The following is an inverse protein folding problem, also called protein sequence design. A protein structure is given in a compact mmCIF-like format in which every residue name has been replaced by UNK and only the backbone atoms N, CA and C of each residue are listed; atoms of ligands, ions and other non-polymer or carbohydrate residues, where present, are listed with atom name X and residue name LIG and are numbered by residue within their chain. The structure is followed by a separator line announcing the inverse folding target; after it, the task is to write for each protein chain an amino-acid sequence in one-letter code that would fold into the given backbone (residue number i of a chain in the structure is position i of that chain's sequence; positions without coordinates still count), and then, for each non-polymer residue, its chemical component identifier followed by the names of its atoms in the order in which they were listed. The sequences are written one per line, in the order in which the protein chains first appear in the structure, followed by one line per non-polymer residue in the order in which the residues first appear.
data_IF_731379752966
#
_entry.id   IF_731379752966
#
_cell.length_a   1.000
_cell.length_b   1.000
_cell.length_c   1.000
_cell.angle_alpha   90.00
_cell.angle_beta   90.00
_cell.angle_gamma   90.00
#
_symmetry.space_group_name_H-M   'P 1'
#
loop_
_entity.id
_entity.type
_entity.pdbx_description
1 polymer ?
#
# COMPACT_ATOMS: atom_id res chain seq x y z
N UNK A 1 -26.39 -15.28 -10.43
CA UNK A 1 -26.11 -14.06 -9.78
C UNK A 1 -25.15 -13.79 -10.03
N UNK A 2 -25.10 -12.41 -10.57
CA UNK A 2 -24.23 -11.50 -11.30
C UNK A 2 -23.59 -10.78 -9.59
N UNK A 3 -22.61 -10.36 -10.06
CA UNK A 3 -21.85 -9.41 -8.87
C UNK A 3 -22.27 -7.80 -8.65
N UNK A 4 -22.52 -7.86 -9.79
CA UNK A 4 -23.38 -6.58 -9.19
C UNK A 4 -24.26 -6.14 -8.85
N UNK A 5 -25.23 -7.28 -8.22
CA UNK A 5 -26.09 -7.24 -6.43
C UNK A 5 -25.13 -6.54 -5.60
N UNK A 6 -24.12 -7.56 -5.80
CA UNK A 6 -23.13 -7.04 -4.18
C UNK A 6 -22.51 -5.42 -4.68
N UNK A 7 -22.60 -5.36 -5.43
CA UNK A 7 -21.75 -3.94 -5.93
C UNK A 7 -22.63 -2.38 -5.62
N UNK A 8 -24.02 -2.87 -6.08
CA UNK A 8 -25.34 -2.36 -5.73
C UNK A 8 -25.33 -1.93 -4.14
N UNK A 9 -25.28 -3.27 -3.64
CA UNK A 9 -25.55 -3.14 -2.18
C UNK A 9 -24.34 -2.22 -1.03
N UNK A 10 -23.11 -1.76 -1.72
CA UNK A 10 -22.61 -0.71 -1.52
C UNK A 10 -22.23 0.64 -2.06
N UNK A 11 -23.48 1.00 -1.22
CA UNK A 11 -24.07 2.56 -1.69
C UNK A 11 -23.39 3.48 -0.75
N UNK A 12 -22.28 4.48 -1.34
CA UNK A 12 -21.11 4.77 -0.90
C UNK A 12 -21.72 6.37 -1.51
N UNK A 13 -21.65 7.39 -0.48
CA UNK A 13 -21.96 8.81 -0.75
C UNK A 13 -20.64 9.47 -1.37
N UNK A 14 -19.73 8.85 -1.09
CA UNK A 14 -18.49 9.46 -1.30
C UNK A 14 -17.37 8.45 -1.71
N UNK A 15 -16.48 8.99 -2.53
CA UNK A 15 -15.50 8.46 -3.24
C UNK A 15 -14.74 7.30 -2.25
N UNK A 16 -14.63 6.03 -2.59
CA UNK A 16 -13.76 5.00 -1.55
C UNK A 16 -13.48 3.78 -2.89
N UNK A 17 -11.80 3.46 -2.33
CA UNK A 17 -11.37 2.46 -2.18
C UNK A 17 -11.90 0.64 -1.75
N UNK A 18 -12.04 -0.40 -2.51
CA UNK A 18 -12.44 -1.58 -2.10
C UNK A 18 -11.04 -1.78 -1.71
N UNK A 19 -11.23 -2.38 -0.29
CA UNK A 19 -10.04 -3.14 0.42
C UNK A 19 -10.54 -4.10 1.12
N UNK A 20 -11.69 -4.51 0.94
CA UNK A 20 -11.81 -5.57 1.54
C UNK A 20 -11.80 -7.11 0.85
N UNK A 21 -10.98 -8.35 1.26
CA UNK A 21 -10.12 -9.51 0.70
C UNK A 21 -11.21 -10.10 0.24
N UNK A 22 -12.35 -9.65 1.09
CA UNK A 22 -13.33 -11.46 0.85
C UNK A 22 -14.39 -10.81 -0.12
N UNK A 23 -14.56 -9.60 -0.62
CA UNK A 23 -15.49 -8.76 -1.72
C UNK A 23 -14.38 -9.52 -3.41
N UNK A 24 -13.51 -8.32 -2.89
CA UNK A 24 -12.33 -8.27 -3.62
C UNK A 24 -12.26 -10.00 -4.66
N UNK A 25 -11.81 -10.89 -3.41
CA UNK A 25 -11.64 -12.12 -3.61
C UNK A 25 -13.03 -12.87 -4.38
N UNK A 26 -14.13 -12.54 -4.02
CA UNK A 26 -15.39 -12.86 -4.59
C UNK A 26 -15.74 -12.86 -5.63
N UNK A 27 -15.16 -11.30 -6.29
CA UNK A 27 -15.25 -10.86 -7.52
C UNK A 27 -14.49 -11.22 -8.33
N UNK A 28 -12.86 -11.68 -7.99
CA UNK A 28 -12.21 -12.08 -9.29
C UNK A 28 -12.82 -13.76 -9.37
N UNK A 29 -13.61 -14.51 -8.80
CA UNK A 29 -13.96 -15.67 -8.78
C UNK A 29 -15.07 -16.30 -9.27
N UNK A 30 -16.46 -15.01 -9.59
CA UNK A 30 -17.29 -14.55 -9.60
C UNK A 30 -18.46 -15.28 -9.38
N UNK A 31 -18.06 -15.64 -7.58
CA UNK A 31 -18.86 -15.89 -6.34
C UNK A 31 -19.06 -14.88 -5.35
N UNK A 32 -20.00 -14.65 -5.60
CA UNK A 32 -19.88 -12.91 -4.77
C UNK A 32 -21.35 -13.52 -3.80
N UNK A 33 -20.97 -13.97 -2.51
CA UNK A 33 -22.38 -14.52 -1.60
C UNK A 33 -22.47 -13.01 -0.26
N UNK A 34 -23.44 -12.46 -0.10
CA UNK A 34 -23.79 -11.30 0.15
C UNK A 34 -24.00 -11.13 1.73
N UNK A 35 -23.25 -12.07 2.90
CA UNK A 35 -23.04 -12.05 4.11
C UNK A 35 -21.84 -11.59 4.27
N UNK A 36 -21.87 -10.30 4.42
CA UNK A 36 -20.50 -9.08 4.86
C UNK A 36 -21.13 -8.32 6.19
N UNK A 37 -20.39 -8.56 7.14
CA UNK A 37 -21.33 -7.78 8.68
C UNK A 37 -20.59 -6.39 8.55
N UNK A 38 -19.44 -6.34 8.32
CA UNK A 38 -18.45 -4.72 7.69
C UNK A 38 -17.33 -4.61 6.71
N UNK A 39 -17.92 -4.04 5.89
CA UNK A 39 -17.52 -3.81 4.33
C UNK A 39 -16.46 -2.87 4.51
N UNK A 40 -14.95 -3.53 4.14
CA UNK A 40 -13.29 -2.40 4.56
C UNK A 40 -13.47 -1.85 3.20
N UNK A 41 -13.26 -0.34 3.52
CA UNK A 41 -13.06 0.28 2.58
C UNK A 41 -12.00 1.76 2.89
N UNK A 42 -11.55 1.73 1.95
CA UNK A 42 -10.10 2.86 1.79
C UNK A 42 -10.71 4.12 1.54
N UNK A 43 -10.58 5.48 2.49
CA UNK A 43 -11.35 6.83 1.91
C UNK A 43 -9.79 7.68 2.12
N UNK A 44 -9.76 8.37 0.86
CA UNK A 44 -9.09 9.85 1.16
C UNK A 44 -9.04 11.04 2.07
N UNK A 45 -8.04 11.23 2.82
CA UNK A 45 -7.61 11.29 3.96
C UNK A 45 -8.15 13.26 3.50
N UNK A 46 -8.41 13.54 2.76
CA UNK A 46 -9.11 14.74 2.10
C UNK A 46 -10.51 14.78 2.21
N UNK A 47 -11.02 13.84 2.19
CA UNK A 47 -12.93 12.99 2.84
C UNK A 47 -13.29 13.39 4.26
N UNK A 48 -12.47 13.32 5.16
CA UNK A 48 -12.01 12.68 6.47
C UNK A 48 -13.19 13.82 7.12
N UNK A 49 -13.35 15.31 7.05
CA UNK A 49 -13.84 16.24 7.23
C UNK A 49 -16.28 15.93 6.97
N UNK A 50 -16.26 15.13 5.77
CA UNK A 50 -17.33 14.89 5.01
C UNK A 50 -17.70 13.22 5.71
N UNK A 51 -17.27 12.63 5.62
CA UNK A 51 -16.84 11.15 5.78
C UNK A 51 -17.73 10.86 7.61
N UNK A 52 -16.65 11.96 8.61
CA UNK A 52 -16.41 11.98 10.03
C UNK A 52 -18.38 12.63 10.53
N UNK A 53 -18.49 13.28 10.06
CA UNK A 53 -20.60 13.53 10.56
C UNK A 53 -21.31 12.81 9.98
N UNK A 54 -21.11 11.35 9.47
CA UNK A 54 -22.37 10.69 9.36
C UNK A 54 -22.07 9.06 9.63
N UNK A 55 -22.87 8.44 10.18
CA UNK A 55 -23.14 7.10 10.59
C UNK A 55 -22.39 6.09 9.66
N UNK A 56 -21.40 5.61 9.64
CA UNK A 56 -20.97 4.40 8.64
C UNK A 56 -20.90 2.89 9.33
N UNK A 57 -22.24 2.69 10.59
CA UNK A 57 -21.84 1.47 10.98
C UNK A 57 -21.59 0.07 10.23
N UNK A 58 -22.26 0.09 9.01
CA UNK A 58 -22.01 -0.63 8.06
C UNK A 58 -20.23 -0.90 7.42
N UNK A 59 -19.54 0.15 7.69
CA UNK A 59 -18.13 0.46 6.84
C UNK A 59 -17.10 -0.02 8.04
N UNK A 60 -15.68 -0.34 7.37
CA UNK A 60 -14.64 -0.99 8.58
C UNK A 60 -13.92 0.80 7.27
N UNK A 61 -13.66 1.66 7.93
CA UNK A 61 -13.09 2.64 6.59
C UNK A 61 -11.41 2.86 7.76
N UNK A 62 -10.80 2.79 6.27
CA UNK A 62 -9.44 2.83 6.80
C UNK A 62 -9.34 4.34 5.79
N UNK A 63 -8.79 5.56 6.42
CA UNK A 63 -7.68 6.71 5.70
C UNK A 63 -6.65 6.36 4.87
N UNK A 64 -6.72 6.97 3.65
CA UNK A 64 -5.57 7.09 3.34
C UNK A 64 -4.90 8.09 2.30
N UNK A 65 -3.49 8.68 2.21
CA UNK A 65 -3.24 9.34 1.41
C UNK A 65 -2.76 9.36 0.10
N UNK A 66 -3.55 10.41 -1.18
CA UNK A 66 -2.91 10.13 -2.52
C UNK A 66 -2.02 11.39 -2.79
N UNK A 67 -0.60 10.91 -3.16
CA UNK A 67 0.25 12.34 -3.30
C UNK A 67 0.20 12.25 -4.77
N UNK A 68 0.08 13.66 -5.23
CA UNK A 68 0.41 14.01 -7.03
C UNK A 68 1.56 13.33 -7.63
N UNK A 69 2.84 13.44 -5.82
CA UNK A 69 4.25 13.44 -6.46
C UNK A 69 4.88 12.09 -6.29
N UNK A 70 3.97 11.24 -5.84
CA UNK A 70 4.11 9.93 -5.54
C UNK A 70 3.84 9.03 -6.58
N UNK A 71 3.90 7.50 -6.37
CA UNK A 71 3.69 6.41 -7.34
C UNK A 71 3.19 5.69 -6.08
N UNK A 72 2.71 6.25 -4.91
CA UNK A 72 2.28 5.39 -3.83
C UNK A 72 1.11 5.57 -3.05
N UNK A 73 0.00 4.78 -2.68
CA UNK A 73 -0.87 5.40 -1.59
C UNK A 73 -0.51 4.83 -0.14
N UNK A 74 -0.75 5.75 0.67
CA UNK A 74 -0.52 6.08 2.59
C UNK A 74 -1.70 5.26 2.78
N UNK A 75 -1.43 4.15 3.21
CA UNK A 75 -2.73 3.80 4.03
C UNK A 75 -2.34 3.62 5.41
N UNK A 76 -3.57 4.48 6.31
CA UNK A 76 -3.36 4.49 8.26
C UNK A 76 -4.04 3.24 8.42
N UNK A 77 -3.37 2.09 8.12
CA UNK A 77 -4.37 1.05 8.99
C UNK A 77 -3.67 0.88 9.95
N UNK A 78 -3.46 -0.63 10.59
CA UNK A 78 -2.64 -0.90 12.17
C UNK A 78 -2.64 -2.19 11.48
N UNK A 79 -1.12 -1.97 11.49
CA UNK A 79 -0.28 -0.93 11.67
C UNK A 79 -0.03 -0.21 9.72
N UNK A 80 0.42 0.74 9.56
CA UNK A 80 0.34 1.71 8.72
C UNK A 80 0.80 0.83 7.49
N UNK A 81 0.60 1.20 5.97
CA UNK A 81 0.64 0.48 4.86
C UNK A 81 1.02 1.38 3.70
N UNK A 82 1.84 0.68 3.26
CA UNK A 82 2.08 1.70 1.86
C UNK A 82 2.02 0.67 0.49
N UNK A 83 1.33 0.83 -0.34
CA UNK A 83 1.14 0.03 -1.53
C UNK A 83 1.40 0.97 -3.01
N UNK A 84 1.81 0.57 -3.88
CA UNK A 84 1.92 1.09 -5.12
C UNK A 84 0.43 1.20 -5.72
N UNK A 85 0.79 2.93 -6.51
CA UNK A 85 -0.14 3.20 -7.09
C UNK A 85 -0.95 1.82 -8.60
N UNK A 86 -2.09 1.95 -8.72
CA UNK A 86 -2.42 0.68 -9.27
C UNK A 86 -3.08 1.57 -10.10
N UNK A 87 -4.15 0.77 -11.34
CA UNK A 87 -5.07 0.55 -11.92
C UNK A 87 -6.56 0.30 -11.28
N UNK A 88 -7.38 1.02 -11.31
CA UNK A 88 -8.65 0.96 -10.88
C UNK A 88 -9.64 1.05 -11.72
N UNK A 89 -10.80 0.05 -11.92
CA UNK A 89 -12.10 0.45 -12.96
C UNK A 89 -13.16 1.07 -11.04
N UNK A 90 -13.65 1.72 -11.91
CA UNK A 90 -15.02 2.63 -10.82
C UNK A 90 -16.30 1.69 -10.71
N UNK A 91 -17.28 1.84 -10.17
CA UNK A 91 -18.79 1.25 -9.84
C UNK A 91 -19.00 2.45 -9.05
N UNK A 92 -19.69 3.87 -9.69
CA UNK A 92 -20.44 4.81 -9.36
C UNK A 92 -19.13 5.06 -8.19
N UNK A 93 -19.22 5.48 -7.23
CA UNK A 93 -18.32 5.87 -5.80
C UNK A 93 -17.15 5.02 -5.90
N UNK A 94 -17.29 4.11 -6.05
CA UNK A 94 -16.52 2.74 -5.60
C UNK A 94 -15.13 2.36 -6.28
N UNK A 95 -14.28 2.24 -5.87
CA UNK A 95 -12.90 2.54 -6.77
C UNK A 95 -12.47 0.87 -6.68
N UNK A 96 -12.19 -0.08 -7.54
CA UNK A 96 -12.03 -1.03 -7.49
C UNK A 96 -10.14 -2.14 -8.23
N UNK A 97 -9.71 -2.56 -7.67
CA UNK A 97 -8.26 -2.89 -7.90
C UNK A 97 -9.05 -3.60 -9.47
N UNK A 98 -8.05 -3.56 -10.72
CA UNK A 98 -8.41 -3.93 -11.48
C UNK A 98 -7.27 -5.24 -11.59
N UNK A 99 -6.34 -5.21 -10.89
CA UNK A 99 -5.59 -6.32 -11.22
C UNK A 99 -5.38 -6.81 -9.43
N UNK A 100 -6.40 -7.97 -9.15
CA UNK A 100 -6.86 -8.53 -7.98
C UNK A 100 -5.98 -9.25 -7.41
N UNK A 101 -5.20 -9.85 -8.22
CA UNK A 101 -3.74 -10.37 -7.65
C UNK A 101 -2.51 -10.13 -6.73
N UNK A 102 -2.25 -9.24 -8.12
CA UNK A 102 -1.02 -8.36 -7.85
C UNK A 102 -1.53 -6.84 -6.56
N UNK A 103 -2.85 -6.82 -6.29
CA UNK A 103 -3.26 -6.06 -5.00
C UNK A 103 -2.98 -6.70 -4.18
N UNK A 104 -3.63 -7.94 -3.80
CA UNK A 104 -2.95 -8.89 -2.72
C UNK A 104 -1.94 -8.92 -2.61
N UNK A 105 -1.20 -9.15 -3.14
CA UNK A 105 0.56 -9.63 -3.37
C UNK A 105 1.22 -7.93 -2.58
N UNK A 106 0.75 -7.06 -3.12
CA UNK A 106 1.04 -5.82 -2.56
C UNK A 106 0.95 -5.37 -1.27
N UNK A 107 -0.69 -5.76 -0.61
CA UNK A 107 -1.50 -5.73 0.68
C UNK A 107 -0.63 -6.51 1.86
N UNK A 108 -0.38 -7.67 1.07
CA UNK A 108 0.59 -8.56 2.07
C UNK A 108 1.84 -7.94 2.29
N UNK A 109 2.44 -7.52 1.25
CA UNK A 109 4.07 -6.66 1.67
C UNK A 109 4.23 -5.75 2.43
N UNK A 110 3.03 -4.79 2.37
CA UNK A 110 2.67 -3.58 2.28
C UNK A 110 3.04 -2.85 3.73
N UNK A 111 3.25 -3.30 4.90
CA UNK A 111 3.15 -3.36 6.52
C UNK A 111 4.41 -2.81 6.89
N UNK A 112 3.98 -1.76 7.47
CA UNK A 112 5.38 -0.88 7.80
C UNK A 112 5.35 -1.09 9.21
N UNK A 113 6.82 -1.99 9.26
CA UNK A 113 7.15 -2.56 10.21
C UNK A 113 7.92 -1.03 11.33
N UNK A 114 7.81 -1.24 12.63
CA UNK A 114 8.93 -0.18 13.32
C UNK A 114 10.09 -0.84 13.25
N UNK A 115 11.56 0.05 13.04
CA UNK A 115 12.55 -0.18 13.04
C UNK A 115 12.90 -0.21 14.46
N UNK A 116 13.86 -1.77 14.57
CA UNK A 116 14.17 -1.82 15.98
C UNK A 116 15.31 -0.74 16.56
N UNK A 117 15.39 -0.06 16.15
CA UNK A 117 16.53 1.44 16.23
C UNK A 117 18.06 0.70 16.69
N UNK A 118 18.04 0.04 15.87
CA UNK A 118 19.41 0.07 15.51
C UNK A 118 20.53 0.79 14.94
N UNK A 119 21.69 1.27 16.19
CA UNK A 119 22.17 2.08 15.29
C UNK A 119 23.58 1.54 14.32
N UNK A 120 23.87 1.64 12.83
CA UNK A 120 25.25 1.29 12.45
C UNK A 120 25.88 2.55 12.83
N UNK A 121 27.08 2.35 13.84
CA UNK A 121 28.17 3.37 13.10
C UNK A 121 28.76 3.09 11.70
N UNK A 122 28.16 3.70 10.63
CA UNK A 122 29.53 3.92 9.46
C UNK A 122 30.25 4.71 9.99
N UNK A 123 31.73 4.34 8.87
CA UNK A 123 33.08 5.26 9.11
C UNK A 123 32.54 6.05 7.79
N UNK A 124 32.86 7.32 7.61
CA UNK A 124 32.62 8.21 6.77
C UNK A 124 33.65 8.29 6.01
N UNK A 125 33.12 6.76 5.01
CA UNK A 125 34.46 6.43 4.14
C UNK A 125 33.60 7.60 2.48
N UNK A 126 34.01 7.76 2.07
CA UNK A 126 33.34 8.83 0.45
C UNK A 126 32.99 7.63 -0.42
N UNK A 127 31.44 8.00 -0.80
CA UNK A 127 30.69 7.17 -1.20
C UNK A 127 31.21 6.73 -2.70
N UNK A 128 31.46 5.77 -2.90
CA UNK A 128 31.38 5.44 -4.89
C UNK A 128 30.52 5.13 -5.37
N UNK A 129 29.18 5.12 -4.88
CA UNK A 129 27.85 4.26 -5.47
C UNK A 129 27.16 6.12 -6.30
N UNK A 130 27.08 5.84 -7.73
CA UNK A 130 26.23 6.83 -8.16
C UNK A 130 24.95 6.55 -7.58
N UNK A 131 24.32 7.62 -6.36
CA UNK A 131 23.02 7.35 -5.84
C UNK A 131 21.56 7.29 -7.16
N UNK A 132 21.58 8.73 -7.55
CA UNK A 132 20.91 8.62 -8.37
C UNK A 132 20.41 7.17 -9.50
N UNK A 133 21.66 7.21 -10.30
CA UNK A 133 21.42 6.14 -11.25
C UNK A 133 21.36 4.79 -10.49
N UNK A 134 21.48 4.28 -9.78
CA UNK A 134 21.55 2.72 -8.26
C UNK A 134 20.11 2.79 -8.34
N UNK A 135 19.74 3.97 -7.93
CA UNK A 135 18.29 4.28 -7.79
C UNK A 135 17.27 3.78 -8.84
N UNK A 136 17.69 4.30 -9.87
CA UNK A 136 16.39 4.94 -11.05
C UNK A 136 16.85 3.01 -11.30
N UNK A 137 17.88 2.00 -11.66
CA UNK A 137 18.55 1.38 -11.78
C UNK A 137 17.66 0.45 -11.22
N UNK A 138 17.59 -0.05 -10.14
CA UNK A 138 16.88 -0.50 -8.76
C UNK A 138 15.76 -1.15 -8.90
N UNK A 139 14.98 1.13 -9.18
CA UNK A 139 13.45 1.01 -9.33
C UNK A 139 13.23 0.26 -11.13
N UNK A 140 13.83 0.45 -11.49
CA UNK A 140 13.65 -0.21 -13.13
C UNK A 140 13.36 -1.75 -12.87
N UNK A 141 14.97 -2.33 -12.08
CA UNK A 141 14.26 -3.92 -12.19
C UNK A 141 13.30 -4.46 -10.99
N UNK A 142 12.89 -3.68 -10.15
CA UNK A 142 11.92 -3.95 -9.22
C UNK A 142 10.71 -4.00 -10.02
N UNK A 143 10.52 -3.03 -10.82
CA UNK A 143 9.67 -3.15 -12.08
C UNK A 143 9.54 -4.12 -12.90
N UNK A 144 10.64 -4.17 -13.59
CA UNK A 144 10.84 -5.10 -14.57
C UNK A 144 10.35 -7.21 -14.06
N UNK A 145 10.66 -7.48 -12.64
CA UNK A 145 10.33 -8.27 -11.76
C UNK A 145 9.10 -8.67 -11.58
N UNK A 146 8.21 -7.32 -10.84
CA UNK A 146 7.06 -7.37 -11.04
C UNK A 146 6.28 -7.75 -12.32
N UNK A 147 6.79 -7.23 -13.29
CA UNK A 147 6.03 -7.69 -14.42
C UNK A 147 5.57 -8.87 -14.28
N UNK A 148 6.64 -9.84 -14.42
CA UNK A 148 6.42 -11.42 -14.24
C UNK A 148 6.09 -11.44 -13.10
N UNK A 149 5.12 -11.22 -12.37
CA UNK A 149 5.10 -11.76 -10.96
C UNK A 149 5.61 -11.83 -9.82
N UNK A 150 7.00 -11.02 -9.79
CA UNK A 150 8.16 -11.44 -8.79
C UNK A 150 8.01 -10.12 -7.94
N UNK A 151 8.07 -10.26 -6.85
CA UNK A 151 7.71 -9.52 -5.69
C UNK A 151 8.54 -9.48 -4.87
N UNK A 152 9.91 -8.90 -5.31
CA UNK A 152 11.26 -8.70 -4.51
C UNK A 152 11.12 -8.28 -3.24
N UNK A 153 11.78 -8.72 -2.24
CA UNK A 153 11.79 -8.42 -0.70
C UNK A 153 13.58 -7.73 -0.62
N UNK A 154 13.65 -6.38 -0.55
CA UNK A 154 15.05 -5.30 -0.09
C UNK A 154 15.36 -5.98 1.39
N UNK A 155 16.14 -6.65 0.93
CA UNK A 155 17.45 -7.33 2.61
C UNK A 155 18.38 -6.73 2.59
N UNK A 156 18.42 -6.65 4.17
CA UNK A 156 19.72 -6.48 4.72
C UNK A 156 20.60 -4.88 4.05
N UNK A 157 21.74 -4.54 3.33
CA UNK A 157 22.23 -3.39 3.03
C UNK A 157 21.60 -2.33 2.39
N UNK A 158 20.95 -3.07 1.62
CA UNK A 158 19.84 -2.07 0.94
C UNK A 158 18.80 -1.33 1.20
N UNK A 159 18.45 -1.69 2.73
CA UNK A 159 17.70 -1.28 3.58
C UNK A 159 18.46 -0.16 4.45
N UNK A 160 19.55 -0.03 4.21
CA UNK A 160 20.55 0.48 5.34
C UNK A 160 21.19 2.04 4.91
N UNK A 161 20.70 1.87 3.78
CA UNK A 161 21.25 3.31 3.00
C UNK A 161 20.50 4.36 3.61
N UNK A 162 20.28 5.15 4.28
CA UNK A 162 19.22 6.56 4.21
C UNK A 162 19.28 7.95 3.46
N UNK A 163 19.82 7.51 2.22
CA UNK A 163 19.58 7.99 0.88
C UNK A 163 18.70 6.97 -0.12
N UNK A 164 18.90 6.00 -0.06
CA UNK A 164 17.88 4.80 -0.73
C UNK A 164 16.46 4.85 -0.30
N UNK A 165 16.34 4.86 1.09
CA UNK A 165 14.81 5.29 1.24
C UNK A 165 14.44 6.57 1.06
N UNK A 166 15.33 7.44 0.86
CA UNK A 166 14.58 8.55 0.51
C UNK A 166 14.50 8.68 -0.79
N UNK A 167 14.67 8.03 -1.67
CA UNK A 167 14.32 8.42 -3.23
C UNK A 167 13.48 7.26 -3.89
N UNK A 168 13.85 6.01 -3.35
CA UNK A 168 12.69 4.77 -3.80
C UNK A 168 11.68 4.74 -3.88
N UNK A 169 10.83 6.48 -3.65
CA UNK A 169 9.31 6.72 -3.17
C UNK A 169 8.67 5.24 -3.21
N UNK A 170 8.88 4.51 -2.28
CA UNK A 170 7.88 4.14 -1.42
C UNK A 170 7.63 4.62 0.12
N UNK A 171 8.84 5.37 0.83
CA UNK A 171 8.83 6.20 1.97
C UNK A 171 9.50 7.77 1.66
N UNK A 172 8.43 8.43 1.45
CA UNK A 172 9.00 9.71 2.28
C UNK A 172 8.06 10.87 2.50
N UNK A 173 7.47 10.26 3.77
CA UNK A 173 7.14 11.01 4.73
C UNK A 173 7.53 10.64 6.42
N UNK A 174 8.58 9.74 6.98
CA UNK A 174 8.71 9.49 8.34
C UNK A 174 9.98 10.49 8.98
N UNK A 175 9.86 11.67 8.41
CA UNK A 175 10.80 12.67 8.89
C UNK A 175 10.72 13.00 10.76
N UNK A 176 10.62 12.07 11.14
CA UNK A 176 10.24 11.90 12.98
C UNK A 176 11.02 10.94 13.28
N UNK A 177 11.47 9.48 12.79
CA UNK A 177 11.68 8.27 13.32
C UNK A 177 13.25 8.30 12.80
N UNK A 178 14.18 8.50 13.60
CA UNK A 178 15.94 7.77 12.66
C UNK A 178 15.40 6.77 12.48
N UNK A 179 15.27 5.99 11.31
CA UNK A 179 15.64 4.71 10.91
C UNK A 179 16.75 4.64 10.12
N UNK A 180 17.25 4.46 10.71
CA UNK A 180 19.09 3.80 10.00
C UNK A 180 18.81 2.11 10.15
N UNK A 181 19.06 1.45 9.11
CA UNK A 181 18.53 0.38 9.55
C UNK A 181 17.48 -0.77 9.62
N UNK A 182 16.25 -1.57 8.59
CA UNK A 182 15.93 -2.85 8.96
C UNK A 182 16.56 -4.18 8.34
N UNK A 183 16.87 -4.49 9.22
CA UNK A 183 17.11 -6.46 9.16
C UNK A 183 16.11 -7.17 9.04
N UNK A 184 16.72 -8.33 8.53
CA UNK A 184 15.30 -9.04 7.83
C UNK A 184 14.75 -10.01 9.31
N UNK A 185 14.26 -10.33 9.75
CA UNK A 185 13.39 -10.77 11.16
C UNK A 185 12.60 -12.13 10.30
N UNK A 186 13.85 -13.39 9.53
CA UNK A 186 12.92 -14.80 9.31
C UNK A 186 12.82 -15.56 10.42
N UNK A 187 11.41 -15.55 11.13
CA UNK A 187 10.78 -16.02 12.12
C UNK A 187 10.16 -17.36 12.17
N UNK A 188 10.94 -18.61 12.00
CA UNK A 188 10.08 -19.83 11.77
C UNK A 188 8.67 -20.29 12.69
#
# INVERSE_FOLDING_TARGET
MDCSDVLESINLLFPAFLIDKRIIGGLNRNRCKATFTKIRIGVNMELLASVDRESHANFDIVYYENFTDKDYLLFYDSPTRIIPRMHVWKYGNLSIPQDTKRFFEYWKRSRLLRCRGMKVERKSEPRFLPLKNTLQTMSAFVSYLTSFNIYPLLSGGSLLEPQFIKEISLFRKARQYHCLACGTAIGA
#
